data_IF_235068064650
#
_entry.id   IF_235068064650
#
_cell.length_a   1.000
_cell.length_b   1.000
_cell.length_c   1.000
_cell.angle_alpha   90.00
_cell.angle_beta   90.00
_cell.angle_gamma   90.00
#
_symmetry.space_group_name_H-M   'P 1'
#
loop_
_entity.id
_entity.type
_entity.pdbx_description
1 polymer ?
#
# COMPACT_ATOMS: atom_id res chain seq x y z
N UNK A 1 -7.61 -3.05 15.96
CA UNK A 1 -6.67 -2.93 17.34
C UNK A 1 -5.84 -1.88 16.93
N UNK A 2 -6.13 -0.89 18.18
CA UNK A 2 -5.52 0.71 17.92
C UNK A 2 -4.14 0.02 18.45
N UNK A 3 -2.83 -0.16 17.57
CA UNK A 3 -1.67 0.17 18.08
C UNK A 3 -1.13 1.14 17.87
N UNK A 4 -0.96 1.77 19.80
CA UNK A 4 -0.65 2.99 19.88
C UNK A 4 1.14 2.72 20.25
N UNK A 5 1.59 1.56 20.48
CA UNK A 5 3.06 1.35 20.59
C UNK A 5 3.94 1.87 19.93
N UNK A 6 4.73 2.44 20.37
CA UNK A 6 6.26 3.22 19.60
C UNK A 6 6.50 2.33 18.92
N UNK A 7 7.39 3.04 17.80
CA UNK A 7 8.01 2.28 16.34
C UNK A 7 9.03 1.72 17.39
N UNK A 8 9.83 0.49 16.91
CA UNK A 8 10.61 -0.20 17.71
C UNK A 8 9.97 -1.54 18.59
N UNK A 9 8.96 -1.45 19.12
CA UNK A 9 7.72 -2.25 20.28
C UNK A 9 7.93 -3.31 20.11
N UNK A 10 7.40 -3.40 18.05
CA UNK A 10 8.01 -5.12 17.83
C UNK A 10 8.74 -4.99 16.86
N UNK A 11 10.32 -4.64 17.50
CA UNK A 11 11.40 -5.27 16.50
C UNK A 11 11.45 -6.91 16.93
N UNK A 12 12.19 -7.20 15.44
CA UNK A 12 11.97 -8.89 15.31
C UNK A 12 13.12 -8.87 16.31
N UNK A 13 13.08 -10.08 16.59
CA UNK A 13 13.89 -10.84 17.60
C UNK A 13 14.45 -12.32 17.25
N UNK A 14 15.56 -12.61 17.59
CA UNK A 14 16.07 -14.14 18.18
C UNK A 14 15.87 -14.98 16.46
N UNK A 15 15.20 -15.88 16.07
CA UNK A 15 15.44 -17.02 15.27
C UNK A 15 14.71 -15.94 13.99
N UNK A 16 13.41 -15.38 14.56
CA UNK A 16 12.49 -14.92 13.53
C UNK A 16 13.28 -13.65 12.82
N UNK A 17 13.88 -12.85 13.41
CA UNK A 17 14.73 -11.42 12.53
C UNK A 17 15.94 -12.56 11.92
N UNK A 18 16.58 -13.34 12.04
CA UNK A 18 17.49 -14.34 11.62
C UNK A 18 16.78 -14.52 10.10
N UNK A 19 15.79 -15.42 10.14
CA UNK A 19 14.74 -15.93 8.98
C UNK A 19 14.78 -14.57 8.02
N UNK A 20 13.83 -12.99 8.39
CA UNK A 20 13.31 -12.55 7.72
C UNK A 20 14.72 -11.58 7.24
N UNK A 21 15.88 -12.03 7.99
CA UNK A 21 17.17 -11.47 7.19
C UNK A 21 17.40 -12.14 5.83
N UNK A 22 17.54 -13.42 6.10
CA UNK A 22 17.87 -14.64 5.18
C UNK A 22 17.00 -14.59 4.24
N UNK A 23 15.40 -14.32 3.88
CA UNK A 23 14.86 -14.26 3.34
C UNK A 23 15.20 -13.34 2.16
N UNK A 24 15.04 -11.95 2.51
CA UNK A 24 15.49 -10.56 2.00
C UNK A 24 16.45 -11.05 0.94
N UNK A 25 17.61 -11.94 1.03
CA UNK A 25 18.90 -11.71 0.37
C UNK A 25 18.81 -12.99 -0.56
N UNK A 26 17.69 -14.58 -0.39
CA UNK A 26 17.71 -15.28 -1.28
C UNK A 26 17.40 -14.92 -2.86
N UNK A 27 18.40 -15.51 -3.64
CA UNK A 27 18.18 -15.46 -5.02
C UNK A 27 16.88 -15.64 -5.98
N UNK A 28 16.34 -15.24 -7.04
CA UNK A 28 15.05 -15.04 -7.58
C UNK A 28 15.31 -16.32 -8.94
N UNK A 29 15.63 -17.36 -8.10
CA UNK A 29 15.53 -18.81 -8.18
C UNK A 29 14.76 -19.45 -7.89
N UNK A 30 13.99 -20.43 -8.82
CA UNK A 30 13.17 -21.81 -8.13
C UNK A 30 13.59 -22.51 -6.92
N UNK A 31 14.80 -22.57 -6.61
CA UNK A 31 15.21 -23.11 -5.58
C UNK A 31 15.20 -21.74 -4.08
N UNK A 32 15.59 -20.87 -4.48
CA UNK A 32 15.49 -19.58 -3.51
C UNK A 32 14.06 -19.41 -3.08
N UNK A 33 12.60 -19.35 -4.30
CA UNK A 33 11.71 -19.38 -3.92
C UNK A 33 11.14 -20.03 -3.09
N UNK A 34 11.25 -21.57 -3.12
CA UNK A 34 11.24 -22.84 -2.30
C UNK A 34 11.75 -22.82 -0.92
N UNK A 35 13.04 -21.91 -0.71
CA UNK A 35 13.67 -21.84 0.63
C UNK A 35 13.14 -20.39 0.76
N UNK A 36 12.30 -19.54 0.22
CA UNK A 36 11.43 -18.38 1.25
C UNK A 36 10.41 -19.06 1.57
N UNK A 37 9.63 -20.12 0.83
CA UNK A 37 8.40 -20.44 1.03
C UNK A 37 8.77 -21.16 2.49
N UNK A 38 9.21 -21.75 2.47
CA UNK A 38 9.80 -22.61 3.84
C UNK A 38 10.28 -21.71 5.15
N UNK A 39 10.99 -20.83 4.95
CA UNK A 39 11.39 -20.20 5.88
C UNK A 39 10.27 -19.23 5.93
N UNK A 40 9.68 -18.51 5.51
CA UNK A 40 8.23 -17.68 5.83
C UNK A 40 7.14 -19.11 6.68
N UNK A 41 7.28 -20.29 6.28
CA UNK A 41 5.69 -21.35 7.20
C UNK A 41 6.87 -21.10 8.62
N UNK A 42 7.85 -20.91 8.80
CA UNK A 42 8.67 -20.99 10.01
C UNK A 42 8.70 -20.03 10.90
N UNK A 43 8.07 -18.63 10.02
CA UNK A 43 8.52 -17.66 11.08
C UNK A 43 7.41 -17.24 11.09
N UNK A 44 6.57 -17.21 10.66
CA UNK A 44 5.36 -16.61 10.71
C UNK A 44 4.39 -17.33 12.13
N UNK A 45 4.89 -18.23 12.33
CA UNK A 45 4.55 -18.61 13.78
C UNK A 45 4.73 -17.89 14.82
N UNK A 46 6.29 -17.90 14.69
CA UNK A 46 7.51 -17.88 15.59
C UNK A 46 7.18 -16.13 15.94
N UNK A 47 6.51 -15.18 15.42
CA UNK A 47 6.01 -14.09 15.31
C UNK A 47 4.50 -14.20 16.59
N UNK A 48 4.12 -14.77 16.90
CA UNK A 48 2.99 -14.89 17.94
C UNK A 48 1.91 -13.88 17.82
N UNK A 49 1.35 -14.21 16.40
CA UNK A 49 0.51 -13.11 16.11
C UNK A 49 0.45 -10.85 15.73
N UNK A 50 1.91 -10.80 16.33
CA UNK A 50 1.83 -9.90 16.66
C UNK A 50 2.38 -8.91 15.20
N UNK A 51 2.29 -7.02 15.03
CA UNK A 51 2.65 -6.50 14.67
C UNK A 51 4.33 -7.10 14.47
N UNK A 52 5.20 -6.16 13.56
CA UNK A 52 6.29 -6.13 13.25
C UNK A 52 6.63 -4.59 12.65
N UNK A 53 8.01 -4.18 13.41
CA UNK A 53 8.48 -2.75 13.21
C UNK A 53 9.52 -3.28 12.59
N UNK A 54 9.64 -3.17 10.81
CA UNK A 54 10.58 -2.92 10.07
C UNK A 54 11.01 -1.51 9.54
N UNK A 55 12.12 -2.00 8.57
CA UNK A 55 12.87 -0.80 7.59
C UNK A 55 12.78 -1.63 6.51
N UNK A 56 12.15 -1.34 5.56
CA UNK A 56 11.81 -1.53 4.18
C UNK A 56 11.43 -0.89 2.86
N UNK A 57 12.26 -0.92 2.04
CA UNK A 57 11.98 -0.13 0.74
C UNK A 57 12.55 1.12 1.41
N UNK A 58 13.39 1.09 2.19
CA UNK A 58 14.16 2.51 2.66
C UNK A 58 13.28 3.53 3.64
N UNK A 59 12.30 2.69 4.02
CA UNK A 59 11.71 3.44 5.18
C UNK A 59 10.84 2.23 6.57
N UNK A 60 10.37 3.32 6.97
CA UNK A 60 9.94 2.43 8.64
C UNK A 60 8.54 2.46 8.27
N UNK A 61 8.36 0.90 8.60
CA UNK A 61 7.01 0.52 8.12
C UNK A 61 6.58 -0.80 9.52
N UNK A 62 5.15 -0.92 9.99
CA UNK A 62 4.66 -1.56 11.21
C UNK A 62 3.75 -2.27 10.02
N UNK A 63 4.40 -3.33 10.04
CA UNK A 63 3.62 -4.70 9.54
C UNK A 63 2.87 -5.49 10.56
N UNK A 64 1.42 -6.39 9.46
CA UNK A 64 0.88 -7.40 10.07
C UNK A 64 0.69 -8.22 8.77
N UNK A 65 2.16 -9.56 9.19
CA UNK A 65 2.00 -10.24 8.04
C UNK A 65 1.07 -11.57 7.96
N UNK A 66 0.43 -11.61 9.32
CA UNK A 66 -0.78 -12.97 9.25
C UNK A 66 -1.96 -12.41 8.53
N UNK A 67 -2.51 -11.61 8.47
CA UNK A 67 -3.44 -10.10 7.75
C UNK A 67 -3.51 -9.60 6.37
N UNK A 68 -2.65 -9.82 5.50
CA UNK A 68 -2.17 -8.64 4.93
C UNK A 68 -0.94 -9.40 4.10
N UNK A 69 -1.82 -9.79 2.57
CA UNK A 69 -0.87 -10.61 1.80
C UNK A 69 0.48 -9.10 1.04
N UNK A 70 0.31 -8.06 1.45
CA UNK A 70 1.54 -7.23 0.94
C UNK A 70 2.54 -6.93 1.88
N UNK A 71 2.21 -7.15 2.91
CA UNK A 71 2.95 -7.11 4.74
C UNK A 71 3.76 -7.88 4.33
N UNK A 72 3.05 -9.56 4.14
CA UNK A 72 4.24 -10.66 3.98
C UNK A 72 4.66 -10.67 2.74
N UNK A 73 4.98 -9.55 1.91
CA UNK A 73 5.44 -9.69 0.51
C UNK A 73 6.55 -8.66 0.63
N UNK A 74 6.50 -7.41 1.20
CA UNK A 74 7.08 -6.29 2.07
C UNK A 74 7.90 -7.01 3.09
N UNK A 75 7.99 -7.80 3.89
CA UNK A 75 8.55 -8.42 4.97
C UNK A 75 9.58 -9.25 4.34
N UNK A 76 9.24 -10.47 3.66
CA UNK A 76 9.75 -11.46 3.71
C UNK A 76 10.51 -11.07 1.95
N UNK A 77 10.12 -10.26 1.16
CA UNK A 77 10.22 -10.65 -0.29
C UNK A 77 10.42 -9.26 -0.92
N UNK A 78 10.98 -8.16 0.03
CA UNK A 78 10.87 -6.91 -0.33
C UNK A 78 12.02 -7.01 -2.06
N UNK A 79 12.73 -7.29 -2.10
CA UNK A 79 13.49 -7.43 -3.89
C UNK A 79 12.67 -8.39 -4.63
N UNK A 80 11.38 -8.81 -4.35
CA UNK A 80 10.54 -9.03 -5.44
C UNK A 80 8.97 -8.37 -5.34
N UNK A 81 8.99 -7.61 -4.48
CA UNK A 81 7.74 -6.78 -4.63
C UNK A 81 7.93 -5.74 -5.44
N UNK A 82 6.85 -6.10 -6.53
CA UNK A 82 6.89 -4.80 -8.03
C UNK A 82 8.15 -4.19 -8.24
N UNK A 83 9.31 -4.95 -8.42
CA UNK A 83 10.56 -4.41 -8.94
C UNK A 83 10.58 -3.54 -10.11
N UNK A 84 9.92 -3.39 -11.18
CA UNK A 84 9.70 -3.24 -12.47
C UNK A 84 8.76 -2.17 -12.17
N UNK A 85 7.76 -2.31 -11.38
CA UNK A 85 7.12 -0.82 -11.06
C UNK A 85 8.00 0.32 -10.36
N UNK A 86 8.92 0.09 -9.31
CA UNK A 86 9.48 0.93 -8.62
C UNK A 86 10.60 1.35 -9.33
N UNK A 87 11.00 0.68 -10.60
CA UNK A 87 12.02 1.07 -11.48
C UNK A 87 11.62 2.32 -12.64
N UNK A 88 10.25 1.90 -12.96
CA UNK A 88 9.65 2.62 -13.82
C UNK A 88 9.73 4.01 -12.61
N UNK A 89 8.71 4.14 -11.48
CA UNK A 89 8.37 5.13 -10.88
C UNK A 89 9.99 6.24 -10.42
N UNK A 90 11.66 5.48 -10.22
CA UNK A 90 12.34 5.81 -9.94
C UNK A 90 12.98 6.34 -11.49
N UNK A 91 12.82 5.57 -12.40
CA UNK A 91 13.01 6.71 -13.54
C UNK A 91 12.40 7.69 -14.23
N UNK A 92 11.45 8.21 -13.74
CA UNK A 92 10.52 9.00 -13.58
C UNK A 92 10.14 10.52 -12.50
N UNK A 93 10.95 10.28 -11.21
CA UNK A 93 10.75 11.16 -10.49
C UNK A 93 12.20 11.95 -10.80
N UNK A 94 11.41 13.16 -10.42
CA UNK A 94 12.29 14.32 -10.48
C UNK A 94 11.85 15.65 -9.21
N UNK A 95 12.00 16.60 -8.94
CA UNK A 95 11.80 17.82 -8.33
C UNK A 95 10.48 17.96 -8.52
N UNK A 96 9.72 18.09 -7.51
CA UNK A 96 8.30 17.98 -7.37
C UNK A 96 7.56 17.28 -8.19
N UNK A 97 7.96 16.14 -7.84
CA UNK A 97 7.18 14.86 -8.10
C UNK A 97 5.93 14.81 -8.04
N UNK A 98 4.53 14.39 -8.24
CA UNK A 98 3.07 14.16 -7.93
C UNK A 98 2.61 13.03 -8.12
N UNK A 99 2.98 11.87 -7.05
CA UNK A 99 1.93 10.90 -7.26
C UNK A 99 0.91 10.59 -6.71
N UNK A 100 -0.46 10.17 -7.10
CA UNK A 100 -1.30 9.52 -6.32
C UNK A 100 -1.11 7.72 -6.40
N UNK A 101 -1.55 7.43 -5.39
CA UNK A 101 -1.49 6.45 -4.84
C UNK A 101 -3.07 5.91 -4.33
N UNK A 102 -3.77 4.69 -5.83
CA UNK A 102 -5.13 4.48 -4.93
C UNK A 102 -5.37 3.44 -5.03
N UNK A 103 -5.14 2.69 -3.68
CA UNK A 103 -5.30 1.95 -2.88
C UNK A 103 -4.17 1.63 -2.15
N UNK A 104 -3.43 2.33 -1.37
CA UNK A 104 -2.22 2.89 -1.25
C UNK A 104 -2.30 1.74 0.02
N UNK A 105 -2.95 0.88 0.75
CA UNK A 105 -2.67 -0.11 1.55
C UNK A 105 -2.02 0.12 2.55
N UNK A 106 -1.39 -0.36 2.62
CA UNK A 106 0.15 -0.08 4.02
C UNK A 106 1.22 1.28 3.86
N UNK A 107 0.79 2.07 2.02
CA UNK A 107 1.29 2.59 2.27
C UNK A 107 2.98 2.42 1.31
N UNK A 108 3.23 1.24 1.08
CA UNK A 108 4.73 1.03 0.45
C UNK A 108 4.88 1.28 -0.84
N UNK A 109 4.32 1.83 -1.53
CA UNK A 109 4.58 2.45 -2.80
C UNK A 109 4.45 4.37 -2.52
N UNK A 110 3.16 4.93 -1.75
CA UNK A 110 3.37 5.78 -1.34
C UNK A 110 4.81 6.58 -0.36
N UNK A 111 4.98 5.64 0.23
CA UNK A 111 6.49 6.14 1.98
C UNK A 111 7.32 5.69 0.27
N UNK A 112 8.01 4.87 -0.42
CA UNK A 112 8.90 4.82 -1.23
C UNK A 112 8.74 5.91 -1.80
N UNK A 113 7.91 6.45 -3.17
CA UNK A 113 8.26 7.70 -3.64
C UNK A 113 8.58 8.82 -3.11
N UNK A 114 7.70 9.14 -1.91
CA UNK A 114 8.04 10.24 -0.55
C UNK A 114 9.50 10.34 -0.41
N UNK A 115 10.34 9.00 0.14
CA UNK A 115 11.61 8.53 0.73
C UNK A 115 12.21 8.76 -1.03
N UNK A 116 11.90 8.77 -1.79
CA UNK A 116 13.05 8.67 -3.33
C UNK A 116 13.08 10.19 -3.95
N UNK A 117 11.66 11.04 -3.94
CA UNK A 117 11.82 12.58 -4.65
C UNK A 117 11.58 13.18 -4.54
N UNK A 118 12.50 13.33 -3.31
CA UNK A 118 12.58 14.20 -2.17
C UNK A 118 11.72 15.22 -1.68
N UNK A 119 12.02 16.45 -1.11
CA UNK A 119 11.04 17.52 -0.21
C UNK A 119 10.25 18.42 -1.04
N UNK A 120 10.43 18.16 -1.75
CA UNK A 120 9.23 19.26 -2.96
C UNK A 120 8.27 18.23 -3.49
N UNK A 121 8.50 16.80 -3.61
CA UNK A 121 7.10 15.85 -4.09
C UNK A 121 6.17 16.07 -2.83
N UNK A 122 5.10 15.62 -3.81
CA UNK A 122 3.58 15.85 -3.66
C UNK A 122 3.00 14.20 -3.58
N UNK A 123 2.53 13.42 -2.12
CA UNK A 123 2.38 11.80 -2.78
C UNK A 123 0.57 12.43 -1.59
N UNK A 124 -0.22 11.65 -2.45
CA UNK A 124 -1.56 11.67 -1.96
C UNK A 124 -1.97 10.10 -2.31
N UNK A 125 -1.91 9.53 -0.94
CA UNK A 125 -1.89 8.42 -0.67
C UNK A 125 -3.86 7.66 -0.53
N UNK A 126 -4.47 6.93 -1.11
CA UNK A 126 -5.65 6.83 -0.75
C UNK A 126 -6.22 5.74 -0.22
N UNK A 127 -6.96 5.32 0.42
CA UNK A 127 -6.97 3.97 1.37
C UNK A 127 -8.40 4.13 1.25
N UNK A 128 -9.31 3.53 1.32
CA UNK A 128 -10.56 3.19 1.62
C UNK A 128 -11.44 2.61 3.13
N UNK A 129 -9.99 1.34 3.02
CA UNK A 129 -10.79 0.19 4.34
C UNK A 129 -10.01 1.27 5.63
N UNK A 130 -11.54 1.34 6.52
CA UNK A 130 -10.71 2.31 7.61
C UNK A 130 -9.36 1.72 8.39
N UNK A 131 -9.32 0.21 8.65
CA UNK A 131 -8.24 -0.72 9.52
C UNK A 131 -7.17 -0.36 8.94
N UNK A 132 -7.09 -0.24 7.11
CA UNK A 132 -6.01 -0.16 6.51
C UNK A 132 -4.93 0.83 6.38
N UNK A 133 -6.49 2.27 6.41
CA UNK A 133 -6.00 3.35 6.57
C UNK A 133 -5.29 4.36 7.90
N UNK A 134 -5.88 3.47 9.34
CA UNK A 134 -4.76 3.86 10.03
C UNK A 134 -3.73 2.86 10.37
N UNK A 135 -3.55 1.83 9.73
CA UNK A 135 -1.75 1.50 9.11
C UNK A 135 -1.08 2.40 8.24
N UNK A 136 -1.98 2.63 7.52
CA UNK A 136 -0.85 3.49 6.40
C UNK A 136 -0.62 4.60 7.39
N UNK A 137 -1.53 5.50 8.01
CA UNK A 137 -1.22 6.53 8.56
C UNK A 137 -0.49 6.70 9.62
N UNK A 138 -0.15 5.41 10.45
CA UNK A 138 0.43 5.30 11.48
C UNK A 138 2.00 4.93 10.68
N UNK A 139 2.11 4.26 9.49
CA UNK A 139 3.25 3.83 8.70
C UNK A 139 3.89 5.32 8.34
N UNK A 140 3.24 6.33 7.89
CA UNK A 140 3.62 7.40 7.19
C UNK A 140 4.17 8.48 8.21
N UNK A 141 3.47 8.33 9.33
CA UNK A 141 3.98 9.24 10.55
C UNK A 141 4.89 8.88 11.58
N UNK A 142 5.50 7.58 10.96
CA UNK A 142 6.70 7.14 11.66
C UNK A 142 7.99 7.46 10.67
N UNK A 143 7.64 8.00 9.40
CA UNK A 143 8.95 8.53 8.40
C UNK A 143 9.00 10.34 8.60
N UNK A 144 10.15 11.00 8.31
CA UNK A 144 10.04 11.91 8.27
C UNK A 144 9.66 13.07 6.85
N UNK A 145 8.40 12.44 6.18
CA UNK A 145 8.61 12.63 5.28
C UNK A 145 6.96 13.46 5.56
N UNK A 146 7.30 15.32 5.05
CA UNK A 146 6.09 16.24 4.96
C UNK A 146 5.31 16.14 3.86
N UNK A 147 5.61 15.21 2.74
CA UNK A 147 5.37 15.08 1.61
C UNK A 147 3.80 14.28 1.51
N UNK A 148 3.45 13.60 2.06
CA UNK A 148 2.21 12.20 1.85
C UNK A 148 1.36 13.29 2.50
N UNK A 149 -0.26 13.24 1.90
CA UNK A 149 -1.59 13.27 2.22
C UNK A 149 -2.14 11.96 2.22
N UNK A 150 -2.94 11.60 3.17
CA UNK A 150 -3.47 10.27 3.38
C UNK A 150 -4.94 10.41 3.28
N UNK A 151 -5.59 9.97 2.07
CA UNK A 151 -7.33 10.25 2.66
C UNK A 151 -7.69 8.78 2.37
N UNK A 152 -8.83 8.61 3.44
CA UNK A 152 -10.05 7.72 3.44
C UNK A 152 -10.96 7.96 2.90
N UNK A 153 -11.11 7.65 1.89
CA UNK A 153 -12.43 7.01 0.54
C UNK A 153 -11.96 5.92 -0.69
N UNK A 154 -12.96 5.87 -1.22
CA UNK A 154 -12.41 5.22 -2.16
C UNK A 154 -12.35 5.65 -3.61
N UNK A 155 -12.37 5.34 -4.08
CA UNK A 155 -11.86 6.35 -6.00
C UNK A 155 -13.13 5.51 -6.66
N UNK A 156 -14.00 5.99 -7.73
CA UNK A 156 -15.02 5.51 -8.30
C UNK A 156 -15.51 6.19 -9.34
N UNK A 157 -16.37 5.97 -10.28
CA UNK A 157 -16.94 6.51 -11.19
C UNK A 157 -17.59 8.03 -11.18
N UNK A 158 -18.32 8.32 -9.83
CA UNK A 158 -19.05 9.61 -9.27
C UNK A 158 -19.22 9.72 -8.00
N UNK A 159 -18.76 10.69 -7.13
CA UNK A 159 -18.67 11.14 -5.84
C UNK A 159 -20.26 10.39 -5.16
N UNK A 160 -19.95 9.87 -3.91
CA UNK A 160 -20.81 9.40 -2.74
C UNK A 160 -20.87 7.75 -1.82
N UNK A 161 -21.54 7.31 -1.82
CA UNK A 161 -20.72 5.90 -0.88
C UNK A 161 -20.44 4.82 -2.03
N UNK A 162 -19.75 3.82 -1.59
CA UNK A 162 -18.91 2.68 -1.93
C UNK A 162 -19.47 1.56 -0.88
N UNK A 163 -20.20 0.59 -1.04
CA UNK A 163 -20.08 -0.44 -0.59
C UNK A 163 -18.76 -1.99 -0.53
N UNK A 164 -17.92 -1.70 0.20
CA UNK A 164 -16.79 -2.89 0.20
C UNK A 164 -16.82 -3.29 0.31
N UNK A 165 -16.88 -5.02 0.27
CA UNK A 165 -16.76 -6.05 1.05
C UNK A 165 -15.55 -6.57 1.53
N UNK A 166 -15.28 -7.08 2.65
CA UNK A 166 -13.78 -7.07 3.09
C UNK A 166 -13.68 -8.91 3.34
N UNK A 167 -12.45 -9.39 2.95
CA UNK A 167 -11.39 -10.62 3.01
C UNK A 167 -11.35 -10.85 4.42
N UNK A 168 -12.23 -11.60 4.94
CA UNK A 168 -11.81 -12.28 6.05
C UNK A 168 -10.00 -12.80 6.60
N UNK A 169 -9.70 -12.83 5.31
CA UNK A 169 -8.68 -13.60 5.44
C UNK A 169 -7.27 -12.60 4.87
N UNK A 170 -7.88 -11.84 4.17
CA UNK A 170 -6.81 -11.00 3.78
C UNK A 170 -7.33 -9.45 4.26
N UNK A 171 -6.91 -9.07 5.33
CA UNK A 171 -7.10 -7.16 5.50
C UNK A 171 -6.81 -6.42 4.53
N UNK A 172 -6.10 -6.48 3.57
CA UNK A 172 -5.51 -5.88 2.59
C UNK A 172 -6.11 -6.08 1.42
N UNK A 173 -6.94 -6.54 1.32
CA UNK A 173 -7.94 -7.29 -0.34
C UNK A 173 -9.46 -7.00 0.20
N UNK A 174 -9.87 -5.31 -0.50
CA UNK A 174 -11.26 -4.91 -0.51
C UNK A 174 -11.97 -5.10 -2.02
N UNK A 175 -13.09 -5.74 -2.25
CA UNK A 175 -13.58 -5.67 -3.40
C UNK A 175 -14.89 -4.84 -3.47
N UNK A 176 -15.19 -4.48 -4.30
CA UNK A 176 -16.61 -3.53 -5.34
C UNK A 176 -17.69 -4.69 -5.49
N UNK A 177 -17.25 -5.82 -5.49
CA UNK A 177 -17.43 -7.38 -6.21
C UNK A 177 -17.64 -8.24 -4.95
N UNK A 178 -18.74 -9.23 -5.13
CA UNK A 178 -18.83 -10.25 -3.93
C UNK A 178 -18.16 -11.44 -4.58
N UNK A 179 -17.17 -11.98 -4.42
CA UNK A 179 -15.92 -12.93 -5.49
C UNK A 179 -16.05 -13.30 -3.99
N UNK A 180 -16.89 -14.92 -4.23
CA UNK A 180 -16.93 -16.14 -3.81
C UNK A 180 -17.78 -16.20 -2.39
N UNK A 181 -17.99 -17.41 -2.38
CA UNK A 181 -19.07 -17.96 -1.59
C UNK A 181 -18.74 -17.64 0.08
N UNK A 182 -17.83 -16.89 0.64
CA UNK A 182 -17.70 -16.52 1.86
C UNK A 182 -18.11 -14.95 3.02
N UNK A 183 -18.43 -15.02 3.89
CA UNK A 183 -18.83 -14.40 4.83
C UNK A 183 -18.10 -12.98 4.70
N UNK A 184 -18.10 -12.18 4.26
CA UNK A 184 -17.89 -10.85 3.92
C UNK A 184 -18.69 -10.26 4.81
N UNK A 185 -18.21 -8.94 5.22
CA UNK A 185 -18.81 -7.86 6.08
C UNK A 185 -18.64 -6.66 5.35
N UNK A 186 -20.42 -6.22 4.82
CA UNK A 186 -19.69 -4.99 4.22
C UNK A 186 -20.12 -3.60 4.83
N UNK A 187 -19.23 -2.65 4.28
CA UNK A 187 -18.68 -1.71 4.97
C UNK A 187 -19.05 -0.23 4.37
N UNK A 188 -20.17 0.87 4.32
CA UNK A 188 -20.06 1.50 3.53
C UNK A 188 -18.73 2.53 3.79
N UNK A 189 -18.44 3.10 2.54
CA UNK A 189 -16.98 4.18 2.80
C UNK A 189 -17.40 5.61 1.79
N UNK A 190 -17.25 6.82 1.91
CA UNK A 190 -17.13 7.45 1.15
C UNK A 190 -16.02 7.21 -0.17
N UNK A 191 -17.00 7.94 -1.24
CA UNK A 191 -16.23 7.85 -2.47
C UNK A 191 -15.94 9.12 -3.42
N UNK A 192 -15.38 9.04 -4.05
CA UNK A 192 -15.12 10.20 -5.42
C UNK A 192 -14.42 9.66 -6.14
N UNK A 193 -14.46 10.85 -7.31
CA UNK A 193 -13.81 10.54 -8.69
C UNK A 193 -12.40 10.78 -8.55
N UNK A 194 -11.22 10.15 -9.31
CA UNK A 194 -9.88 10.76 -9.73
C UNK A 194 -9.97 12.17 -10.18
N UNK A 195 -10.86 12.76 -10.86
CA UNK A 195 -10.53 13.72 -11.19
C UNK A 195 -10.51 15.00 -9.87
N UNK A 196 -12.04 14.25 -9.39
CA UNK A 196 -12.55 15.43 -8.05
C UNK A 196 -11.24 15.49 -7.30
N UNK A 197 -10.27 14.34 -6.83
CA UNK A 197 -9.33 14.39 -5.94
C UNK A 197 -8.31 15.53 -6.62
N UNK A 198 -7.96 15.32 -7.52
CA UNK A 198 -6.93 15.75 -8.47
C UNK A 198 -6.98 17.74 -8.21
N UNK A 199 -8.21 17.77 -8.22
CA UNK A 199 -8.81 19.31 -8.23
C UNK A 199 -8.83 19.65 -6.68
N UNK A 200 -9.21 18.94 -5.80
CA UNK A 200 -9.34 19.05 -4.15
C UNK A 200 -7.81 19.48 -3.93
N UNK A 201 -6.82 18.59 -4.43
CA UNK A 201 -5.44 19.24 -3.68
C UNK A 201 -4.82 20.15 -4.46
N UNK A 202 -5.58 20.63 -5.78
CA UNK A 202 -5.09 21.81 -6.35
C UNK A 202 -3.70 21.44 -7.16
N UNK A 203 -3.78 20.10 -7.77
CA UNK A 203 -2.49 19.61 -8.60
C UNK A 203 -2.94 20.18 -10.37
N UNK A 204 -2.10 21.06 -10.57
CA UNK A 204 -1.90 21.32 -11.88
C UNK A 204 -1.55 19.95 -12.90
N UNK A 205 -0.91 19.56 -12.38
CA UNK A 205 -0.17 17.99 -13.23
C UNK A 205 -0.51 17.07 -12.25
N UNK A 206 -0.33 15.59 -12.79
CA UNK A 206 -0.02 14.50 -12.41
C UNK A 206 0.92 13.70 -12.89
N UNK A 207 2.03 13.21 -12.22
CA UNK A 207 3.51 12.76 -12.70
C UNK A 207 3.14 11.15 -12.96
N UNK A 208 2.15 11.07 -12.09
CA UNK A 208 2.60 9.11 -12.36
C UNK A 208 1.04 8.88 -11.15
N UNK A 209 0.15 7.83 -11.72
CA UNK A 209 -0.90 7.43 -10.40
C UNK A 209 -1.12 5.57 -10.77
N UNK A 210 -0.65 5.47 -9.83
CA UNK A 210 -0.89 3.82 -9.23
C UNK A 210 -2.28 3.71 -8.93
N UNK A 211 -3.17 2.60 -9.74
CA UNK A 211 -4.36 2.28 -9.16
C UNK A 211 -3.93 0.30 -9.10
N UNK A 212 -4.89 0.12 -8.18
CA UNK A 212 -4.57 -1.29 -7.66
C UNK A 212 -6.29 -1.45 -6.22
N UNK A 213 -7.06 -1.29 -7.35
CA UNK A 213 -8.47 -1.28 -7.17
C UNK A 213 -9.28 -2.79 -7.28
N UNK A 214 -8.44 -3.97 -7.10
CA UNK A 214 -8.93 -5.36 -7.61
C UNK A 214 -10.01 -5.37 -8.55
N UNK A 215 -9.96 -4.70 -9.95
CA UNK A 215 -10.35 -5.02 -10.91
C UNK A 215 -11.27 -3.78 -11.42
N UNK A 216 -11.42 -2.67 -10.62
CA UNK A 216 -12.72 -1.87 -10.74
C UNK A 216 -11.70 -0.23 -11.36
N UNK A 217 -10.34 -0.60 -12.48
CA UNK A 217 -9.76 0.36 -12.75
C UNK A 217 -10.35 0.90 -13.70
N UNK A 218 -10.85 0.38 -14.76
CA UNK A 218 -12.25 0.88 -15.52
C UNK A 218 -12.93 1.95 -15.28
N UNK A 219 -13.72 1.58 -14.27
CA UNK A 219 -14.84 2.78 -13.18
C UNK A 219 -14.09 4.10 -13.06
N UNK A 220 -12.74 4.08 -12.61
CA UNK A 220 -12.24 4.93 -12.57
C UNK A 220 -11.38 5.97 -13.75
N UNK A 221 -10.99 4.86 -14.70
CA UNK A 221 -10.05 5.50 -15.71
C UNK A 221 -10.82 6.08 -17.04
N UNK A 222 -12.22 5.13 -17.16
CA UNK A 222 -13.04 6.00 -18.19
C UNK A 222 -13.78 7.25 -18.07
N UNK A 223 -13.97 7.43 -16.71
CA UNK A 223 -14.45 9.04 -16.17
C UNK A 223 -13.12 9.97 -16.58
N UNK A 224 -12.50 9.33 -15.89
CA UNK A 224 -11.40 10.57 -15.82
C UNK A 224 -10.72 10.76 -17.10
N UNK A 225 -10.74 9.93 -18.56
CA UNK A 225 -10.53 10.11 -19.31
C UNK A 225 -11.47 11.12 -20.33
N UNK A 226 -12.65 11.32 -19.75
CA UNK A 226 -13.95 11.47 -20.34
C UNK A 226 -13.78 13.15 -19.99
N UNK A 227 -13.77 13.30 -19.16
CA UNK A 227 -13.93 14.72 -18.09
C UNK A 227 -12.76 15.17 -17.50
N UNK A 228 -11.57 14.49 -17.54
CA UNK A 228 -10.44 15.64 -17.37
C UNK A 228 -10.00 16.33 -18.73
N UNK A 229 -9.39 17.78 -17.98
CA UNK A 229 -8.95 18.36 -19.70
C UNK A 229 -7.88 17.82 -20.24
N UNK A 230 -7.62 18.25 -21.57
CA UNK A 230 -6.37 17.87 -22.75
C UNK A 230 -5.28 17.69 -21.78
N UNK A 231 -5.23 18.93 -20.81
CA UNK A 231 -3.45 18.57 -20.20
C UNK A 231 -3.43 17.34 -19.14
N UNK A 232 -3.99 16.88 -18.78
CA UNK A 232 -4.04 15.55 -17.78
C UNK A 232 -4.32 14.47 -18.37
N UNK A 233 -4.56 14.47 -19.53
CA UNK A 233 -5.08 13.14 -20.41
C UNK A 233 -3.58 12.22 -20.07
#
# INVERSE_FOLDING_TARGET
MNDTAPFGAYAPSGLARWIIERTQNLPNTWAGRRANLLLRRIAIPLLGGKPLDVERLGVRMRLYPYANICDKKVLFTPQFFDPEEFEVLRGRMHDGFVFIDVGANIGAYALFVAAQAGPAARVLAVEPQPQVFERLTYNIRQNPFGTIKAVACAVADRPGELTLFLDPRNSGESSVKVVGSGQSEPIRVPATTLLNLIRQEGYARVDAVKLDVEGAEDLILAPFFRDAPRLMR
#
